data_IF_860985241432
#
_entry.id   IF_860985241432
#
_cell.length_a   1.000
_cell.length_b   1.000
_cell.length_c   1.000
_cell.angle_alpha   90.00
_cell.angle_beta   90.00
_cell.angle_gamma   90.00
#
_symmetry.space_group_name_H-M   'P 1'
#
loop_
_entity.id
_entity.type
_entity.pdbx_description
1 polymer ?
#
# COMPACT_ATOMS: atom_id res chain seq x y z
N UNK A 1 -22.99 8.73 -9.65
CA UNK A 1 -23.14 7.54 -9.53
C UNK A 1 -23.69 7.11 -10.91
N UNK A 2 -22.83 6.22 -11.54
CA UNK A 2 -22.90 5.66 -13.07
C UNK A 2 -23.20 3.90 -13.23
N UNK A 3 -24.28 3.59 -13.76
CA UNK A 3 -23.88 2.60 -14.11
C UNK A 3 -23.17 1.11 -14.72
N UNK A 4 -22.71 0.34 -13.89
CA UNK A 4 -21.12 -0.37 -14.79
C UNK A 4 -21.91 -1.16 -15.47
N UNK A 5 -22.19 -1.16 -16.87
CA UNK A 5 -22.13 -2.08 -17.84
C UNK A 5 -21.64 -3.25 -18.04
N UNK A 6 -20.41 -3.41 -18.23
CA UNK A 6 -19.91 -4.85 -18.06
C UNK A 6 -20.10 -5.94 -16.88
N UNK A 7 -20.23 -5.11 -15.64
CA UNK A 7 -21.12 -5.98 -14.32
C UNK A 7 -22.02 -6.09 -14.04
N UNK A 8 -22.89 -5.58 -14.87
CA UNK A 8 -24.45 -5.76 -14.53
C UNK A 8 -25.05 -6.69 -15.69
N UNK A 9 -25.99 -7.47 -15.69
CA UNK A 9 -27.00 -7.99 -16.11
C UNK A 9 -28.60 -7.78 -15.78
N UNK A 10 -29.35 -8.98 -16.66
CA UNK A 10 -30.35 -8.37 -16.78
C UNK A 10 -31.62 -8.41 -15.21
N UNK A 11 -30.36 -9.40 -14.27
CA UNK A 11 -30.82 -9.82 -12.91
C UNK A 11 -30.03 -9.23 -11.56
N UNK A 12 -28.62 -8.06 -12.17
CA UNK A 12 -28.29 -7.39 -11.29
C UNK A 12 -27.71 -6.41 -12.28
N UNK A 13 -28.39 -5.46 -11.31
CA UNK A 13 -27.80 -3.59 -11.36
C UNK A 13 -26.72 -3.59 -10.82
N UNK A 14 -25.63 -3.27 -11.30
CA UNK A 14 -24.26 -2.44 -10.47
C UNK A 14 -24.18 -1.22 -10.89
N UNK A 15 -23.53 -0.38 -9.69
CA UNK A 15 -23.41 0.99 -9.79
C UNK A 15 -22.19 1.16 -9.69
N UNK A 16 -21.24 2.25 -10.15
CA UNK A 16 -20.18 2.80 -9.47
C UNK A 16 -20.78 4.31 -9.00
N UNK A 17 -19.96 4.11 -7.64
CA UNK A 17 -20.41 5.07 -6.79
C UNK A 17 -18.86 5.87 -6.48
N UNK A 18 -18.65 6.92 -6.59
CA UNK A 18 -17.11 7.33 -5.81
C UNK A 18 -17.73 8.96 -4.89
N UNK A 19 -18.24 8.91 -4.23
CA UNK A 19 -18.36 10.10 -3.11
C UNK A 19 -17.76 10.69 -2.86
N UNK A 20 -16.02 10.52 -2.85
CA UNK A 20 -14.79 11.57 -2.14
C UNK A 20 -13.56 11.17 -3.64
N UNK A 21 -14.19 10.94 -4.43
CA UNK A 21 -13.31 11.16 -5.99
C UNK A 21 -12.57 12.23 -5.68
N UNK A 22 -13.14 13.30 -5.50
CA UNK A 22 -12.77 14.69 -5.97
C UNK A 22 -12.48 15.45 -4.85
N UNK A 23 -12.04 14.81 -3.59
CA UNK A 23 -11.49 15.27 -2.34
C UNK A 23 -9.68 14.84 -2.23
N UNK A 24 -8.92 15.96 -2.15
CA UNK A 24 -7.76 16.19 -1.78
C UNK A 24 -7.52 15.22 -0.76
N UNK A 25 -6.55 14.55 -0.69
CA UNK A 25 -5.69 13.54 0.45
C UNK A 25 -6.05 14.30 1.99
N UNK A 26 -5.87 15.73 2.21
CA UNK A 26 -6.23 16.65 3.34
C UNK A 26 -7.61 16.51 4.01
N UNK A 27 -8.47 16.61 2.89
CA UNK A 27 -10.22 16.63 3.15
C UNK A 27 -10.06 15.42 3.59
N UNK A 28 -9.86 13.93 3.18
CA UNK A 28 -10.06 12.81 3.59
C UNK A 28 -9.83 12.60 4.86
N UNK A 29 -8.52 13.29 5.56
CA UNK A 29 -8.08 12.87 6.39
C UNK A 29 -8.49 13.89 7.93
N UNK A 30 -9.11 15.23 7.31
CA UNK A 30 -9.70 15.68 8.17
C UNK A 30 -11.03 15.36 8.50
N UNK A 31 -11.68 14.56 7.38
CA UNK A 31 -13.20 13.50 7.71
C UNK A 31 -12.73 12.52 9.13
N UNK A 32 -11.79 11.78 8.06
CA UNK A 32 -11.45 10.65 9.12
C UNK A 32 -11.28 11.03 10.36
N UNK A 33 -10.57 11.94 11.19
CA UNK A 33 -10.33 12.64 11.85
C UNK A 33 -11.55 13.26 13.02
N UNK A 34 -12.78 13.72 12.08
CA UNK A 34 -13.69 14.58 12.63
C UNK A 34 -14.65 14.20 13.19
N UNK A 35 -14.79 12.39 12.41
CA UNK A 35 -16.24 11.23 12.69
C UNK A 35 -14.91 10.87 14.00
N UNK A 36 -13.97 10.99 14.41
CA UNK A 36 -13.76 10.05 15.33
C UNK A 36 -13.63 7.94 15.03
N UNK A 37 -13.36 8.09 13.86
CA UNK A 37 -13.57 6.76 13.51
C UNK A 37 -12.14 6.20 13.62
N UNK A 38 -11.85 5.05 13.95
CA UNK A 38 -10.18 4.53 14.12
C UNK A 38 -9.96 4.11 12.38
N UNK A 39 -8.62 4.47 12.38
CA UNK A 39 -8.17 4.10 11.37
C UNK A 39 -6.29 3.33 11.34
N UNK A 40 -6.20 2.84 10.41
CA UNK A 40 -5.18 1.57 10.64
C UNK A 40 -4.03 2.80 10.89
N UNK A 41 -3.20 1.87 12.25
CA UNK A 41 -2.11 2.17 13.04
C UNK A 41 -0.61 2.47 11.85
N UNK A 42 -0.74 1.52 10.77
CA UNK A 42 0.12 2.16 10.02
C UNK A 42 0.69 3.62 9.00
N UNK A 43 -0.87 3.94 9.08
CA UNK A 43 -0.38 5.59 8.80
C UNK A 43 0.37 6.46 10.35
N UNK A 44 0.03 6.25 11.59
CA UNK A 44 0.89 6.32 12.65
C UNK A 44 2.25 6.36 12.28
N UNK A 45 2.41 4.90 11.82
CA UNK A 45 3.69 4.04 11.16
C UNK A 45 4.22 5.36 10.42
N UNK A 46 3.76 6.69 9.69
CA UNK A 46 3.67 7.28 8.38
C UNK A 46 4.17 6.30 7.19
N UNK A 47 3.46 5.45 6.98
CA UNK A 47 2.47 4.55 5.52
C UNK A 47 1.96 5.83 5.01
N UNK A 48 2.28 6.25 3.66
CA UNK A 48 1.37 7.02 2.81
C UNK A 48 0.29 6.04 2.40
N UNK A 49 0.26 4.84 2.63
CA UNK A 49 -0.90 3.95 2.21
C UNK A 49 -0.72 2.50 2.55
N UNK A 50 -1.92 2.40 2.68
CA UNK A 50 -2.04 0.62 3.58
C UNK A 50 -2.38 -0.43 2.10
N UNK A 51 -0.80 -1.02 1.74
CA UNK A 51 -1.10 -2.44 0.85
C UNK A 51 -0.63 -3.17 1.33
N UNK A 52 0.10 -4.08 0.62
CA UNK A 52 1.36 -5.33 0.72
C UNK A 52 2.04 -4.35 1.62
N UNK A 53 2.95 -5.37 2.84
CA UNK A 53 3.71 -4.71 3.52
C UNK A 53 4.96 -4.13 2.88
N UNK A 54 5.40 -5.09 1.91
CA UNK A 54 6.43 -4.60 0.77
C UNK A 54 5.71 -5.20 -0.55
N UNK A 55 5.09 -3.53 -1.29
CA UNK A 55 4.51 -3.82 -2.21
C UNK A 55 5.54 -3.00 -3.16
N UNK A 56 5.97 -3.73 -4.52
CA UNK A 56 6.69 -4.03 -5.59
C UNK A 56 6.14 -2.46 -6.20
N UNK A 57 5.05 -1.70 -5.82
CA UNK A 57 4.48 -0.49 -6.44
C UNK A 57 4.60 0.58 -5.20
N UNK A 58 5.33 0.27 -3.76
CA UNK A 58 5.46 0.95 -2.66
C UNK A 58 6.23 2.69 -3.23
N UNK A 59 6.34 3.45 -2.34
CA UNK A 59 7.36 4.74 -2.92
C UNK A 59 8.51 4.02 -1.99
N UNK A 60 9.95 4.45 -2.20
CA UNK A 60 11.17 4.29 -1.45
C UNK A 60 10.98 4.35 -0.15
N UNK A 61 10.27 5.32 -0.01
CA UNK A 61 9.97 5.93 1.74
C UNK A 61 9.04 4.78 2.63
N UNK A 62 7.90 4.52 1.75
CA UNK A 62 6.90 3.30 2.05
C UNK A 62 7.88 1.65 2.56
N UNK A 63 8.89 1.48 1.08
CA UNK A 63 9.50 0.30 1.54
C UNK A 63 10.24 0.55 2.74
N UNK A 64 11.25 1.39 2.58
CA UNK A 64 12.25 1.41 4.24
C UNK A 64 11.88 1.43 5.20
N UNK A 65 10.66 2.13 5.39
CA UNK A 65 9.46 2.35 6.71
C UNK A 65 9.16 0.66 6.92
N UNK A 66 8.62 0.04 5.81
CA UNK A 66 8.09 -1.40 5.94
C UNK A 66 9.48 -2.00 6.30
N UNK A 67 10.45 -2.31 5.79
CA UNK A 67 11.49 -3.04 6.40
C UNK A 67 11.83 -2.58 7.59
N UNK A 68 11.51 -1.40 8.20
CA UNK A 68 12.06 -1.06 9.43
C UNK A 68 10.82 -1.66 10.12
N UNK A 69 9.96 -1.62 9.87
CA UNK A 69 8.72 -2.09 10.60
C UNK A 69 8.49 -3.78 10.64
N UNK A 70 8.58 -4.80 9.84
CA UNK A 70 8.67 -6.13 9.17
C UNK A 70 9.53 -6.66 8.70
N UNK A 71 11.30 -6.27 9.90
CA UNK A 71 12.44 -7.02 9.26
C UNK A 71 12.60 -7.94 8.99
N UNK A 72 11.94 -9.09 9.65
CA UNK A 72 12.15 -10.56 9.54
C UNK A 72 11.27 -11.42 8.34
N UNK A 73 9.70 -9.97 7.76
CA UNK A 73 9.60 -10.27 6.29
C UNK A 73 10.09 -9.78 5.60
N UNK A 74 11.22 -8.52 5.48
CA UNK A 74 12.16 -8.38 4.27
C UNK A 74 13.24 -8.92 4.42
N UNK A 75 13.40 -10.27 5.48
CA UNK A 75 14.78 -11.14 5.18
C UNK A 75 14.55 -12.26 4.64
N UNK A 76 12.98 -12.54 4.71
CA UNK A 76 12.45 -13.78 4.08
C UNK A 76 12.27 -13.44 2.63
N UNK A 77 11.80 -12.03 2.23
CA UNK A 77 12.02 -11.74 0.82
C UNK A 77 13.13 -11.49 0.01
N UNK A 78 14.65 -11.42 0.47
CA UNK A 78 16.08 -11.56 0.57
C UNK A 78 16.31 -12.53 0.22
N UNK A 79 15.74 -13.42 1.20
CA UNK A 79 16.18 -15.01 0.68
C UNK A 79 15.60 -15.36 -0.90
N UNK A 80 14.40 -15.00 -0.73
CA UNK A 80 13.51 -15.51 -1.87
C UNK A 80 14.15 -15.02 -2.90
N UNK A 81 14.91 -13.78 -3.10
CA UNK A 81 15.36 -13.39 -4.27
C UNK A 81 16.57 -13.99 -4.25
N UNK A 82 17.05 -14.55 -3.49
CA UNK A 82 18.29 -15.47 -3.21
C UNK A 82 18.40 -17.06 -4.41
N UNK A 83 17.33 -17.33 -3.66
CA UNK A 83 16.45 -18.53 -4.14
C UNK A 83 15.97 -18.56 -5.68
N UNK A 84 15.65 -17.88 -5.95
CA UNK A 84 14.88 -17.89 -7.03
C UNK A 84 15.54 -17.22 -8.48
N UNK A 85 16.95 -16.22 -8.04
CA UNK A 85 18.04 -15.58 -8.88
C UNK A 85 17.01 -14.02 -9.87
N UNK A 86 16.04 -13.67 -8.93
CA UNK A 86 15.15 -12.57 -9.42
C UNK A 86 15.12 -11.25 -7.98
N UNK A 87 14.96 -10.07 -8.62
CA UNK A 87 14.91 -8.93 -7.33
C UNK A 87 13.41 -8.76 -7.22
N UNK A 88 13.52 -8.48 -6.71
CA UNK A 88 12.44 -7.41 -6.14
C UNK A 88 11.61 -6.42 -6.85
N UNK A 89 13.00 -5.61 -7.17
CA UNK A 89 12.92 -4.93 -8.24
C UNK A 89 13.78 -4.85 -9.23
N UNK A 90 13.80 -4.91 -10.43
CA UNK A 90 14.63 -4.38 -11.36
C UNK A 90 15.90 -3.66 -10.80
N UNK A 91 15.56 -2.07 -10.66
CA UNK A 91 15.87 -1.31 -10.22
C UNK A 91 16.40 -1.89 -8.52
N UNK A 92 15.64 -2.64 -8.07
CA UNK A 92 15.99 -2.42 -6.13
C UNK A 92 15.69 -3.60 -5.33
N UNK A 93 17.01 -3.86 -4.97
CA UNK A 93 16.54 -5.47 -4.39
C UNK A 93 16.31 -5.53 -2.90
N UNK A 94 15.79 -6.30 -2.30
CA UNK A 94 15.62 -6.49 -0.68
C UNK A 94 16.56 -6.33 0.17
N UNK A 95 17.92 -6.79 -0.57
CA UNK A 95 18.89 -6.35 0.29
C UNK A 95 19.44 -4.99 0.59
N UNK A 96 19.26 -4.03 -0.36
CA UNK A 96 19.55 -2.70 -0.74
C UNK A 96 18.31 -1.92 0.04
N UNK A 97 17.53 -2.68 0.16
CA UNK A 97 15.98 -2.05 0.62
C UNK A 97 16.54 -2.01 2.37
N UNK A 98 16.77 -3.24 2.90
CA UNK A 98 17.21 -3.52 4.69
C UNK A 98 18.75 -2.97 4.46
N UNK A 99 19.24 -2.45 3.91
CA UNK A 99 20.82 -1.60 4.07
C UNK A 99 20.26 -0.56 4.33
N UNK A 100 19.16 0.24 3.64
CA UNK A 100 18.95 1.51 3.11
C UNK A 100 17.79 2.23 4.90
N UNK A 101 17.23 1.07 5.09
CA UNK A 101 16.25 0.99 6.44
C UNK A 101 17.17 1.06 7.61
N UNK A 102 18.40 0.68 7.71
CA UNK A 102 19.45 0.78 9.09
C UNK A 102 20.92 1.29 8.74
N UNK A 103 21.05 2.53 8.78
CA UNK A 103 22.20 3.09 8.48
C UNK A 103 23.15 3.62 9.42
#
# INVERSE_FOLDING_TARGET
MSRDNGASSGRREVCTWLPIHEWAETEVWQHIRASGVPYHPAYDAGMTRLSCSLCIFGSRADLLRAARLRPDLAAEYARVEDEIGHRFRNDLSMAEIIAAANP
#
